data_IF_949256616699
#
_entry.id   IF_949256616699
#
_cell.length_a   1.000
_cell.length_b   1.000
_cell.length_c   1.000
_cell.angle_alpha   90.00
_cell.angle_beta   90.00
_cell.angle_gamma   90.00
#
_symmetry.space_group_name_H-M   'P 1'
#
loop_
_entity.id
_entity.type
_entity.pdbx_description
1 polymer ?
#
# COMPACT_ATOMS: atom_id res chain seq x y z
N UNK A 1 -5.78 35.18 -66.89
CA UNK A 1 -7.14 34.29 -66.36
C UNK A 1 -6.69 34.27 -64.52
N UNK A 2 -7.59 35.63 -63.67
CA UNK A 2 -7.40 35.32 -61.80
C UNK A 2 -8.02 33.77 -61.79
N UNK A 3 -7.17 33.09 -61.19
CA UNK A 3 -8.11 31.81 -60.56
C UNK A 3 -8.97 32.61 -58.92
N UNK A 4 -10.23 32.45 -59.04
CA UNK A 4 -10.76 32.85 -57.60
C UNK A 4 -10.40 31.70 -56.09
N UNK A 5 -9.99 32.30 -55.24
CA UNK A 5 -9.86 31.37 -54.17
C UNK A 5 -11.03 30.14 -54.07
N UNK A 6 -10.56 29.03 -53.93
CA UNK A 6 -11.66 28.29 -53.01
C UNK A 6 -11.97 28.52 -51.98
N UNK A 7 -13.55 28.26 -51.36
CA UNK A 7 -13.86 28.57 -50.09
C UNK A 7 -13.04 27.23 -48.93
N UNK A 8 -12.43 27.90 -48.17
CA UNK A 8 -11.56 26.81 -47.36
C UNK A 8 -12.83 26.09 -46.01
N UNK A 9 -12.83 25.03 -46.44
CA UNK A 9 -14.17 23.95 -45.79
C UNK A 9 -13.98 24.19 -44.64
N UNK A 10 -14.94 24.17 -43.71
CA UNK A 10 -14.82 24.25 -41.88
C UNK A 10 -15.29 22.83 -41.88
N UNK A 11 -13.93 22.15 -40.99
CA UNK A 11 -14.01 21.01 -40.06
C UNK A 11 -15.04 21.00 -38.82
N UNK A 12 -16.44 20.10 -39.39
CA UNK A 12 -16.89 20.19 -38.54
C UNK A 12 -16.77 18.86 -37.78
N UNK A 13 -16.94 18.73 -36.43
CA UNK A 13 -16.97 17.54 -35.96
C UNK A 13 -17.64 16.33 -36.43
N UNK A 14 -17.12 15.57 -37.18
CA UNK A 14 -17.20 14.28 -37.87
C UNK A 14 -17.90 12.91 -36.54
N UNK A 15 -19.23 13.08 -36.54
CA UNK A 15 -19.62 12.09 -35.60
C UNK A 15 -18.61 10.68 -36.67
N UNK A 16 -17.56 10.17 -35.75
CA UNK A 16 -16.57 8.97 -36.16
C UNK A 16 -17.79 8.20 -35.16
N UNK A 17 -17.87 6.95 -35.78
CA UNK A 17 -18.26 5.84 -35.18
C UNK A 17 -16.80 5.22 -33.83
N UNK A 18 -17.61 5.20 -32.74
CA UNK A 18 -16.45 4.92 -31.87
C UNK A 18 -16.33 3.59 -31.76
N UNK A 19 -15.44 2.52 -31.87
CA UNK A 19 -14.90 1.48 -31.88
C UNK A 19 -15.69 0.92 -31.13
N UNK A 20 -16.58 -0.27 -30.92
CA UNK A 20 -17.54 -1.22 -29.90
C UNK A 20 -16.72 -1.44 -28.92
N UNK A 21 -15.63 -1.77 -29.12
CA UNK A 21 -14.22 -1.82 -27.87
C UNK A 21 -13.70 -0.87 -27.24
N UNK A 22 -14.20 0.37 -27.40
CA UNK A 22 -13.72 1.53 -26.63
C UNK A 22 -14.78 2.14 -25.75
N UNK A 23 -16.28 1.93 -26.31
CA UNK A 23 -17.55 2.03 -25.44
C UNK A 23 -17.54 0.58 -24.45
N UNK A 24 -16.59 -0.27 -24.44
CA UNK A 24 -16.47 -1.50 -23.38
C UNK A 24 -15.42 -1.06 -22.76
N UNK A 25 -14.77 -0.28 -22.87
CA UNK A 25 -13.65 0.40 -21.81
C UNK A 25 -14.20 1.54 -20.65
N UNK A 26 -15.32 2.09 -21.52
CA UNK A 26 -15.81 2.95 -20.21
C UNK A 26 -17.44 1.93 -19.52
N UNK A 27 -17.25 1.03 -19.91
CA UNK A 27 -17.76 0.09 -18.59
C UNK A 27 -17.69 0.69 -17.07
N UNK A 28 -18.77 1.34 -16.75
CA UNK A 28 -18.96 1.54 -15.29
C UNK A 28 -18.65 0.23 -14.34
N UNK A 29 -17.59 -0.54 -14.37
CA UNK A 29 -17.18 -1.39 -12.99
C UNK A 29 -17.04 -0.03 -12.15
N UNK A 30 -18.56 -0.74 -10.90
CA UNK A 30 -18.18 -0.31 -9.94
C UNK A 30 -17.04 -0.92 -9.56
N UNK A 31 -15.93 -0.52 -9.27
CA UNK A 31 -14.80 -0.14 -8.52
C UNK A 31 -15.18 -0.34 -7.16
N UNK A 32 -16.18 -1.73 -6.65
CA UNK A 32 -15.98 -2.20 -5.51
C UNK A 32 -14.55 -1.66 -4.98
N UNK A 33 -14.42 -0.87 -3.57
CA UNK A 33 -12.94 -0.22 -3.49
C UNK A 33 -12.24 -1.78 -2.91
N UNK A 34 -11.29 -2.15 -4.12
CA UNK A 34 -10.60 -3.22 -3.51
C UNK A 34 -9.19 -2.98 -2.95
N UNK A 35 -9.77 -3.62 -1.66
CA UNK A 35 -8.28 -3.28 -0.63
C UNK A 35 -6.85 -3.56 -1.52
N UNK A 36 -6.67 -4.57 -2.51
CA UNK A 36 -6.04 -5.22 -3.27
C UNK A 36 -5.48 -4.14 -4.58
N UNK A 37 -6.69 -3.67 -4.56
CA UNK A 37 -6.01 -2.45 -5.77
C UNK A 37 -5.77 -1.21 -4.82
N UNK A 38 -6.31 -0.62 -3.95
CA UNK A 38 -5.29 0.01 -2.85
C UNK A 38 -3.86 -0.24 -2.28
N UNK A 39 -3.80 -1.13 -1.67
CA UNK A 39 -2.55 -2.10 -1.71
C UNK A 39 -1.49 -2.16 -2.82
N UNK A 40 -1.78 -2.07 -4.03
CA UNK A 40 -1.01 -1.93 -5.59
C UNK A 40 -0.61 -0.48 -5.58
N UNK A 41 -1.78 0.86 -5.70
CA UNK A 41 -2.01 2.15 -5.47
C UNK A 41 -0.41 2.51 -4.60
N UNK A 42 -0.62 2.19 -3.51
CA UNK A 42 0.52 2.19 -2.32
C UNK A 42 1.32 2.03 -2.51
N UNK A 43 1.94 0.95 -3.11
CA UNK A 43 3.33 0.15 -3.78
C UNK A 43 4.09 0.90 -4.44
N UNK A 44 2.90 1.07 -5.54
CA UNK A 44 3.48 2.13 -6.45
C UNK A 44 3.82 3.05 -5.97
N UNK A 45 2.63 4.09 -5.48
CA UNK A 45 3.26 5.50 -4.66
C UNK A 45 4.85 5.05 -4.49
N UNK A 46 4.92 4.16 -3.36
CA UNK A 46 6.68 3.54 -2.65
C UNK A 46 7.42 3.69 -3.67
N UNK A 47 7.42 2.88 -4.41
CA UNK A 47 8.29 2.63 -5.81
C UNK A 47 8.74 4.42 -6.37
N UNK A 48 7.50 4.88 -6.70
CA UNK A 48 7.91 6.44 -7.36
C UNK A 48 8.53 7.36 -6.43
N UNK A 49 8.42 7.51 -5.19
CA UNK A 49 8.74 8.09 -4.07
C UNK A 49 7.69 9.07 -4.01
N UNK A 50 6.49 9.10 -4.48
CA UNK A 50 5.61 9.89 -4.44
C UNK A 50 4.24 9.70 -3.22
N UNK A 51 4.70 8.63 -2.03
CA UNK A 51 3.74 8.17 -1.07
C UNK A 51 3.63 9.18 -0.28
N UNK A 52 2.59 9.56 0.04
CA UNK A 52 2.18 11.00 1.23
C UNK A 52 2.75 10.01 2.83
N UNK A 53 3.20 10.73 3.51
CA UNK A 53 3.50 10.56 4.75
C UNK A 53 2.16 9.74 5.63
N UNK A 54 1.24 10.57 5.45
CA UNK A 54 -0.58 9.89 6.22
C UNK A 54 -0.62 8.51 5.36
N UNK A 55 -0.57 7.99 4.19
CA UNK A 55 -0.53 7.28 3.92
C UNK A 55 0.17 5.60 4.13
N UNK A 56 1.75 6.34 4.47
CA UNK A 56 2.88 5.41 4.96
C UNK A 56 2.18 4.84 6.46
N UNK A 57 1.61 6.17 7.39
CA UNK A 57 1.58 6.15 8.73
C UNK A 57 -0.06 5.53 9.17
N UNK A 58 -0.28 5.12 7.94
CA UNK A 58 -2.01 4.19 7.79
C UNK A 58 -1.44 2.69 7.86
N UNK A 59 -0.88 2.61 6.74
CA UNK A 59 -0.04 1.05 6.21
C UNK A 59 0.96 0.60 7.33
N UNK A 60 1.40 1.45 8.19
CA UNK A 60 2.31 1.45 9.05
C UNK A 60 0.92 0.60 10.40
N UNK A 61 0.27 1.45 10.49
CA UNK A 61 -0.82 1.15 11.80
C UNK A 61 -1.22 -0.24 11.33
N UNK A 62 -1.71 -0.57 9.88
CA UNK A 62 -1.84 -1.27 9.88
C UNK A 62 -1.47 -2.41 9.62
N UNK A 63 0.07 -2.63 9.74
CA UNK A 63 1.18 -3.65 9.97
C UNK A 63 1.43 -3.93 11.73
N UNK A 64 0.55 -2.62 12.53
CA UNK A 64 0.98 -3.02 14.07
C UNK A 64 -0.39 -3.75 14.49
N UNK A 65 -1.45 -3.49 13.53
CA UNK A 65 -2.54 -4.14 14.17
C UNK A 65 -2.56 -5.90 13.78
N UNK A 66 -1.97 -5.85 12.72
CA UNK A 66 -2.09 -7.44 12.06
C UNK A 66 -1.04 -8.01 12.51
N UNK A 67 -0.03 -7.27 13.38
CA UNK A 67 0.86 -7.84 14.24
C UNK A 67 0.25 -8.68 15.63
N UNK A 68 -0.43 -8.14 16.24
CA UNK A 68 -1.21 -8.32 17.13
C UNK A 68 -2.53 -9.53 17.20
N UNK A 69 -2.91 -9.40 15.88
CA UNK A 69 -4.03 -10.43 15.35
C UNK A 69 -2.99 -11.60 15.05
N UNK A 70 -1.66 -11.60 14.42
CA UNK A 70 -0.64 -12.59 13.88
C UNK A 70 -0.28 -13.75 15.49
N UNK A 71 -0.46 -12.54 16.56
CA UNK A 71 0.30 -13.37 17.61
C UNK A 71 -0.81 -14.98 18.09
N UNK A 72 -2.06 -14.96 17.75
CA UNK A 72 -2.90 -15.73 17.95
C UNK A 72 -3.00 -17.02 16.77
N UNK A 73 -2.09 -16.58 15.83
CA UNK A 73 -2.31 -17.86 14.97
C UNK A 73 -0.73 -18.64 14.62
N UNK A 74 -1.41 -20.01 13.92
CA UNK A 74 -0.86 -21.20 14.50
C UNK A 74 1.43 -20.66 13.83
N UNK A 75 1.05 -19.66 12.82
CA UNK A 75 2.45 -19.62 12.20
C UNK A 75 3.13 -18.12 12.65
N UNK A 76 2.75 -17.69 13.81
CA UNK A 76 3.07 -16.50 14.60
C UNK A 76 4.21 -15.61 14.38
N UNK A 77 5.44 -16.40 14.54
CA UNK A 77 6.80 -16.42 14.76
C UNK A 77 7.10 -15.69 13.43
N UNK A 78 6.63 -16.59 12.33
CA UNK A 78 6.92 -15.90 10.80
C UNK A 78 6.22 -14.72 10.41
N UNK A 79 4.77 -14.96 10.47
CA UNK A 79 4.05 -13.89 9.91
C UNK A 79 4.44 -12.17 10.82
N UNK A 80 4.60 -12.37 12.21
CA UNK A 80 5.84 -11.49 12.80
C UNK A 80 6.70 -10.92 12.58
N UNK A 81 7.56 -12.00 11.79
CA UNK A 81 9.19 -11.65 11.25
C UNK A 81 8.46 -10.75 9.88
N UNK A 82 7.79 -11.08 9.00
CA UNK A 82 7.66 -10.49 7.82
C UNK A 82 7.00 -8.98 8.37
N UNK A 83 5.78 -8.80 9.17
CA UNK A 83 5.02 -7.92 9.16
C UNK A 83 6.58 -6.46 9.90
N UNK A 84 7.38 -7.22 10.80
CA UNK A 84 8.14 -6.77 11.51
C UNK A 84 9.38 -5.90 10.35
N UNK A 85 9.43 -6.52 9.38
CA UNK A 85 10.18 -6.25 8.51
C UNK A 85 9.82 -5.31 7.38
N UNK A 86 8.36 -5.13 7.30
CA UNK A 86 7.51 -3.97 6.52
C UNK A 86 8.02 -2.90 7.50
N UNK A 87 7.42 -3.08 8.29
CA UNK A 87 7.39 -1.90 9.35
C UNK A 87 8.89 -1.23 9.75
N UNK A 88 10.32 -1.83 9.51
CA UNK A 88 11.28 -1.49 9.59
C UNK A 88 11.56 -0.84 7.99
N UNK A 89 11.30 -1.29 6.95
CA UNK A 89 11.16 -0.50 5.70
C UNK A 89 10.24 0.91 5.29
N UNK A 90 9.25 0.61 6.00
CA UNK A 90 8.41 1.89 6.28
C UNK A 90 9.30 3.45 6.88
N UNK A 91 9.62 2.66 8.43
CA UNK A 91 11.15 3.43 9.26
C UNK A 91 12.09 3.88 7.97
N UNK A 92 12.60 2.70 7.60
CA UNK A 92 13.60 3.44 6.88
C UNK A 92 13.73 4.22 5.46
N UNK A 93 12.46 3.95 4.67
CA UNK A 93 11.81 4.99 3.99
C UNK A 93 11.51 6.56 4.32
N UNK A 94 10.96 6.65 5.42
CA UNK A 94 10.36 8.02 6.16
C UNK A 94 12.00 8.64 6.81
N UNK A 95 13.08 7.93 7.27
CA UNK A 95 13.93 8.70 7.74
C UNK A 95 14.57 9.82 7.22
N UNK A 96 15.10 11.11 7.29
CA UNK A 96 15.90 11.42 6.64
C UNK A 96 17.04 11.46 5.96
N UNK A 97 17.56 10.83 7.31
CA UNK A 97 19.21 10.06 7.27
C UNK A 97 19.25 9.06 7.69
N UNK A 98 18.27 7.63 7.54
CA UNK A 98 18.38 6.15 7.78
C UNK A 98 19.71 5.94 7.80
N UNK A 99 20.28 5.04 8.82
CA UNK A 99 21.26 4.52 8.97
C UNK A 99 21.46 3.33 7.94
N UNK A 100 20.33 3.12 7.16
CA UNK A 100 20.52 2.24 6.10
C UNK A 100 19.59 2.74 5.21
N UNK A 101 20.21 3.18 3.58
CA UNK A 101 19.04 3.57 2.70
C UNK A 101 17.99 2.58 2.34
N UNK A 102 16.84 3.03 1.68
CA UNK A 102 15.82 2.14 1.83
C UNK A 102 16.53 1.65 0.26
N UNK A 103 15.66 -0.13 0.43
CA UNK A 103 16.67 -0.41 -0.85
C UNK A 103 15.61 -1.45 -1.67
N UNK A 104 15.73 -2.28 -2.56
CA UNK A 104 14.55 -2.78 -3.33
C UNK A 104 14.60 -4.00 -2.55
N UNK A 105 15.13 -4.71 -1.56
CA UNK A 105 14.91 -5.56 -1.18
C UNK A 105 13.61 -5.33 -0.01
N UNK A 106 14.48 -4.17 0.53
CA UNK A 106 13.32 -3.20 1.69
C UNK A 106 12.11 -2.98 1.33
N UNK A 107 11.64 -3.06 0.06
CA UNK A 107 10.71 -2.89 -0.84
C UNK A 107 9.51 -4.30 -1.09
N UNK A 108 10.90 -5.26 -1.79
CA UNK A 108 10.15 -6.70 -1.75
C UNK A 108 9.80 -7.17 0.02
N UNK A 109 10.67 -6.58 0.85
CA UNK A 109 9.64 -6.82 2.42
C UNK A 109 8.76 -6.46 2.79
N UNK A 110 8.62 -4.93 2.42
CA UNK A 110 7.27 -4.48 2.73
C UNK A 110 5.90 -4.41 1.72
N UNK A 111 6.60 -5.15 0.61
CA UNK A 111 5.18 -5.77 -0.30
C UNK A 111 4.75 -6.84 -0.08
N UNK A 112 5.50 -7.98 0.49
CA UNK A 112 5.59 -9.49 1.30
C UNK A 112 4.26 -8.63 2.64
N UNK A 113 4.76 -8.22 3.38
CA UNK A 113 4.08 -7.60 4.66
C UNK A 113 2.54 -6.72 4.23
N UNK A 114 2.55 -6.37 3.14
CA UNK A 114 1.61 -5.77 2.92
C UNK A 114 0.59 -6.82 2.32
N UNK A 115 0.82 -7.71 1.84
CA UNK A 115 0.05 -9.04 1.55
C UNK A 115 -0.35 -10.01 3.01
N UNK A 116 0.24 -9.99 3.75
CA UNK A 116 0.19 -10.66 4.87
C UNK A 116 -0.64 -9.90 5.83
N UNK A 117 -0.30 -8.81 6.24
CA UNK A 117 -1.53 -7.66 6.94
C UNK A 117 -2.66 -8.28 6.16
N UNK A 118 -2.94 -7.69 4.74
CA UNK A 118 -4.36 -7.95 4.07
C UNK A 118 -4.48 -9.24 4.23
N UNK A 119 -4.51 -10.46 4.74
CA UNK A 119 -4.43 -11.60 4.66
C UNK A 119 -4.80 -11.99 5.92
N UNK A 120 -4.29 -11.40 6.94
CA UNK A 120 -4.64 -11.70 8.49
C UNK A 120 -5.77 -11.43 8.53
N UNK A 121 -6.25 -10.05 8.15
CA UNK A 121 -7.35 -9.06 8.44
C UNK A 121 -8.50 -9.84 7.60
N UNK A 122 -8.84 -10.12 6.11
CA UNK A 122 -9.02 -10.55 5.79
C UNK A 122 -10.23 -11.76 6.26
N UNK A 123 -9.12 -12.91 7.14
CA UNK A 123 -9.31 -13.72 8.09
C UNK A 123 -9.24 -13.61 9.90
N UNK A 124 -9.51 -12.40 9.88
CA UNK A 124 -9.29 -12.21 11.37
C UNK A 124 -11.16 -11.38 11.70
N UNK A 125 -11.76 -11.63 12.73
CA UNK A 125 -13.35 -10.88 12.99
C UNK A 125 -13.33 -9.40 13.36
N UNK A 126 -14.08 -9.07 13.02
CA UNK A 126 -14.54 -7.05 12.95
C UNK A 126 -13.74 -6.96 14.52
N UNK A 127 -14.78 -8.08 15.63
CA UNK A 127 -14.31 -7.83 17.02
C UNK A 127 -12.97 -8.11 17.96
N UNK A 128 -12.15 -8.63 16.72
CA UNK A 128 -10.77 -9.31 16.91
C UNK A 128 -9.75 -7.61 16.70
N UNK A 129 -10.12 -7.58 15.07
CA UNK A 129 -9.46 -6.41 14.42
C UNK A 129 -9.97 -4.78 15.47
N UNK A 130 -11.18 -5.04 16.14
CA UNK A 130 -11.50 -3.57 16.83
C UNK A 130 -10.48 -4.16 18.20
N UNK A 131 -10.17 -5.06 19.02
CA UNK A 131 -9.53 -5.58 20.10
C UNK A 131 -8.01 -4.73 19.62
N UNK A 132 -7.26 -5.81 18.61
CA UNK A 132 -5.99 -5.20 18.45
C UNK A 132 -6.09 -4.08 18.31
N UNK A 133 -6.73 -3.34 17.27
CA UNK A 133 -6.13 -1.25 17.31
C UNK A 133 -6.72 -0.91 18.36
N UNK A 134 -7.47 -0.97 19.01
CA UNK A 134 -7.18 -0.50 21.05
C UNK A 134 -5.94 -1.02 20.74
N UNK A 135 -5.47 -2.16 21.19
CA UNK A 135 -4.03 -2.42 21.89
C UNK A 135 -2.92 -1.49 20.91
N UNK A 136 -3.20 -1.26 19.81
CA UNK A 136 -2.56 -0.55 18.98
C UNK A 136 -2.28 1.13 19.71
N UNK A 137 -3.14 1.76 19.45
CA UNK A 137 -3.79 2.80 19.94
C UNK A 137 -3.65 3.27 21.38
N UNK A 138 -3.63 2.52 22.38
CA UNK A 138 -3.05 2.73 23.62
C UNK A 138 -1.74 2.44 24.15
N UNK A 139 -0.66 2.28 22.53
CA UNK A 139 0.61 2.35 23.05
C UNK A 139 1.27 1.32 24.08
N UNK A 140 0.64 0.06 24.42
CA UNK A 140 1.25 -0.65 25.10
C UNK A 140 1.33 -2.04 24.74
N UNK A 141 1.66 -2.10 23.24
CA UNK A 141 2.30 -3.15 22.18
C UNK A 141 3.63 -2.71 21.70
N UNK A 142 4.12 -3.41 22.57
CA UNK A 142 5.81 -3.60 21.99
C UNK A 142 6.19 -4.43 20.96
N UNK A 143 6.60 -4.00 19.95
CA UNK A 143 7.19 -4.28 18.56
C UNK A 143 8.37 -5.18 18.68
N UNK A 144 9.00 -6.01 18.80
CA UNK A 144 10.04 -6.67 19.25
C UNK A 144 11.03 -7.37 18.27
N UNK A 145 11.19 -7.87 17.32
CA UNK A 145 11.94 -9.55 16.60
C UNK A 145 12.91 -10.06 17.14
N UNK A 146 12.91 -11.13 16.78
CA UNK A 146 14.22 -11.99 17.86
C UNK A 146 15.24 -11.36 16.99
N UNK A 147 15.56 -10.61 15.52
CA UNK A 147 16.49 -10.31 15.34
C UNK A 147 16.70 -8.84 15.97
N UNK A 148 16.32 -7.99 16.48
CA UNK A 148 16.04 -6.78 17.34
C UNK A 148 17.20 -7.29 18.82
N UNK A 149 16.90 -8.58 19.45
CA UNK A 149 17.30 -9.11 20.43
C UNK A 149 18.51 -9.50 20.14
N UNK A 150 19.57 -9.59 18.76
CA UNK A 150 20.78 -9.96 18.14
C UNK A 150 21.41 -8.21 17.59
N UNK A 151 20.64 -7.98 17.03
CA UNK A 151 21.14 -6.41 16.46
C UNK A 151 20.97 -5.16 17.08
N UNK A 152 20.32 -5.43 18.61
CA UNK A 152 19.93 -3.95 19.14
C UNK A 152 19.21 -2.72 19.06
N UNK A 153 18.45 -3.55 18.23
CA UNK A 153 17.46 -2.03 16.84
C UNK A 153 16.30 -2.02 18.03
N UNK A 154 15.93 -1.02 18.48
CA UNK A 154 14.81 -0.56 19.15
C UNK A 154 13.62 0.32 17.93
N UNK A 155 12.41 -0.10 17.51
CA UNK A 155 11.87 0.68 16.35
C UNK A 155 10.99 1.33 17.41
N UNK A 156 10.84 3.02 17.38
CA UNK A 156 9.92 3.31 17.90
C UNK A 156 9.10 4.00 17.37
N UNK A 157 8.31 3.42 16.79
CA UNK A 157 7.39 3.74 15.77
C UNK A 157 6.20 4.94 16.66
N UNK A 158 6.61 6.35 16.53
CA UNK A 158 6.04 7.47 17.18
C UNK A 158 4.25 7.91 16.62
#
# INVERSE_FOLDING_TARGET
>A
MSKKPSPKKKYGPRAVAVPHYLNSLTSDVDRSHDARDENRVFLLQVANRTVEKKDLAMYGRIMQITWVLAAKMERAKELRQCLYNGLVAIGCYIAEKPKIPFDDKMFEELSLATEVARDILENSGEIERAQAGAAVFSGRVKFESEADKITGWEMVLR
#
